data_IF_695373384852
#
_entry.id   IF_695373384852
#
_cell.length_a   1.000
_cell.length_b   1.000
_cell.length_c   1.000
_cell.angle_alpha   90.00
_cell.angle_beta   90.00
_cell.angle_gamma   90.00
#
_symmetry.space_group_name_H-M   'P 1'
#
loop_
_entity.id
_entity.type
_entity.pdbx_description
1 polymer ?
#
# COMPACT_ATOMS: atom_id res chain seq x y z
N UNK A 1 7.46 -10.85 13.24
CA UNK A 1 8.37 -12.41 13.95
C UNK A 1 9.79 -12.58 14.14
N UNK A 2 10.72 -12.43 13.49
CA UNK A 2 12.04 -12.40 13.55
C UNK A 2 12.65 -11.15 14.73
N UNK A 3 11.81 -9.85 14.60
CA UNK A 3 12.01 -9.33 15.70
C UNK A 3 11.74 -9.64 16.95
N UNK A 4 10.64 -10.46 16.98
CA UNK A 4 9.88 -10.68 18.92
C UNK A 4 10.93 -11.84 19.01
N UNK A 5 11.25 -12.80 17.98
CA UNK A 5 12.65 -13.41 18.39
C UNK A 5 13.65 -13.11 18.84
N UNK A 6 14.25 -12.48 18.38
CA UNK A 6 15.11 -11.40 18.38
C UNK A 6 15.03 -10.07 19.86
N UNK A 7 13.61 -9.80 20.51
CA UNK A 7 13.69 -9.42 21.40
C UNK A 7 13.88 -10.50 22.85
N UNK A 8 13.18 -11.37 22.41
CA UNK A 8 12.63 -12.51 23.12
C UNK A 8 14.22 -12.70 23.86
N UNK A 9 15.31 -13.19 23.05
CA UNK A 9 16.87 -13.65 23.33
C UNK A 9 17.33 -12.28 23.66
N UNK A 10 17.58 -11.18 23.54
CA UNK A 10 18.23 -10.44 23.98
C UNK A 10 17.85 -9.02 25.06
N UNK A 11 16.47 -9.12 25.12
CA UNK A 11 15.82 -8.04 26.00
C UNK A 11 16.03 -8.20 27.81
N UNK A 12 16.28 -6.94 28.19
CA UNK A 12 16.82 -6.59 29.15
C UNK A 12 15.23 -6.48 29.93
N UNK A 13 14.82 -6.44 31.24
CA UNK A 13 13.94 -5.97 32.07
C UNK A 13 13.30 -4.68 32.32
N UNK A 14 11.95 -3.97 32.72
CA UNK A 14 11.55 -3.15 32.84
C UNK A 14 11.98 -2.11 31.35
N UNK A 15 11.21 -2.81 29.43
CA UNK A 15 11.03 -2.10 28.89
C UNK A 15 9.50 -2.01 28.40
N UNK A 16 9.63 -0.59 27.84
CA UNK A 16 7.88 -0.34 27.07
C UNK A 16 8.48 -1.08 25.71
N UNK A 17 7.57 -1.46 24.65
CA UNK A 17 7.75 -2.14 23.25
C UNK A 17 6.58 -1.52 22.66
N UNK A 18 6.79 -0.62 21.60
CA UNK A 18 5.70 0.06 20.87
C UNK A 18 6.09 -0.16 19.53
N UNK A 19 4.33 -0.82 18.94
CA UNK A 19 5.02 -1.72 17.64
C UNK A 19 3.88 -0.52 16.48
N UNK A 20 4.83 0.31 15.96
CA UNK A 20 4.29 1.30 14.88
C UNK A 20 4.42 0.65 13.75
N UNK A 21 4.58 -0.77 12.74
CA UNK A 21 4.25 -1.46 11.60
C UNK A 21 3.06 -2.00 11.94
N UNK A 22 2.62 -1.39 10.52
CA UNK A 22 1.08 -2.09 9.73
C UNK A 22 1.24 -3.60 10.27
N UNK A 23 0.13 -4.39 11.16
CA UNK A 23 -0.14 -5.48 11.67
C UNK A 23 -1.70 -5.82 11.17
N UNK A 24 -1.67 -7.52 11.10
CA UNK A 24 -3.00 -8.13 11.09
C UNK A 24 -3.80 -7.60 13.07
N UNK A 25 -5.00 -7.34 12.94
CA UNK A 25 -5.59 -6.95 14.13
C UNK A 25 -5.35 -7.66 15.30
N UNK A 26 -5.01 -9.34 15.26
CA UNK A 26 -4.98 -9.84 16.34
C UNK A 26 -3.42 -10.31 16.32
N UNK A 27 -2.23 -9.98 15.64
CA UNK A 27 -0.72 -9.93 15.54
C UNK A 27 -0.46 -9.84 16.69
N UNK A 28 -0.36 -8.79 17.59
CA UNK A 28 0.43 -8.15 18.55
C UNK A 28 -0.09 -8.95 19.85
N UNK A 29 -1.40 -8.95 20.08
CA UNK A 29 -2.19 -9.79 21.26
C UNK A 29 -1.54 -11.17 20.99
N UNK A 30 -1.72 -12.13 19.85
CA UNK A 30 -2.10 -13.23 20.02
C UNK A 30 -0.37 -13.65 19.59
N UNK A 31 0.22 -13.17 17.84
CA UNK A 31 1.20 -14.02 17.83
C UNK A 31 2.78 -13.55 18.06
N UNK A 32 2.54 -12.01 18.28
CA UNK A 32 3.63 -11.23 18.59
C UNK A 32 4.20 -11.62 19.71
N UNK A 33 3.31 -11.76 20.66
CA UNK A 33 3.24 -11.65 22.42
C UNK A 33 3.76 -13.19 22.72
N UNK A 34 3.18 -13.84 22.28
CA UNK A 34 3.19 -15.53 22.40
C UNK A 34 4.75 -16.09 22.04
N UNK A 35 5.43 -15.23 21.47
CA UNK A 35 6.70 -15.44 20.45
C UNK A 35 7.60 -14.68 21.81
N UNK A 36 7.41 -13.55 22.05
CA UNK A 36 7.99 -12.94 23.27
C UNK A 36 7.98 -13.26 24.42
N UNK A 37 7.31 -13.76 24.85
CA UNK A 37 7.17 -14.38 26.24
C UNK A 37 7.77 -15.55 25.86
N UNK A 38 7.92 -16.32 24.97
CA UNK A 38 8.60 -17.54 24.58
C UNK A 38 7.96 -18.77 25.43
N UNK A 39 8.85 -20.04 24.65
CA UNK A 39 8.02 -20.96 25.84
C UNK A 39 8.73 -21.52 26.99
N UNK A 40 9.73 -21.14 27.66
CA UNK A 40 10.46 -21.14 28.50
C UNK A 40 9.89 -19.73 29.25
N UNK A 41 8.73 -19.07 29.17
CA UNK A 41 8.35 -17.91 30.13
C UNK A 41 9.27 -17.07 30.60
N UNK A 42 10.36 -16.46 30.07
CA UNK A 42 11.61 -15.54 30.25
C UNK A 42 10.93 -14.54 30.96
N UNK A 43 10.39 -13.85 29.67
CA UNK A 43 9.68 -12.47 29.63
C UNK A 43 8.22 -12.84 29.69
N UNK A 44 7.74 -12.20 30.51
CA UNK A 44 6.45 -12.12 30.83
C UNK A 44 5.83 -10.37 30.45
N UNK A 45 4.63 -10.19 30.35
CA UNK A 45 3.89 -9.33 29.62
C UNK A 45 3.67 -8.71 31.71
N UNK A 46 3.60 -7.20 31.62
CA UNK A 46 3.49 -6.98 33.14
C UNK A 46 4.58 -6.88 33.87
N UNK A 47 5.49 -7.82 33.76
CA UNK A 47 6.33 -8.10 34.45
C UNK A 47 7.80 -7.35 34.05
N UNK A 48 8.22 -8.33 32.91
CA UNK A 48 8.92 -7.68 32.49
C UNK A 48 9.57 -6.79 31.35
N UNK A 49 8.09 -6.76 30.60
CA UNK A 49 7.65 -5.53 29.74
C UNK A 49 6.23 -5.46 29.67
N UNK A 50 6.69 -4.09 29.27
CA UNK A 50 4.96 -3.83 28.69
C UNK A 50 4.55 -3.38 27.25
N UNK A 51 3.63 -3.22 26.70
CA UNK A 51 3.36 -3.56 25.22
C UNK A 51 2.22 -2.84 24.58
N UNK A 52 2.66 -2.19 23.78
CA UNK A 52 1.33 -1.15 22.91
C UNK A 52 1.81 -1.25 21.30
N UNK A 53 0.82 -0.70 21.21
CA UNK A 53 1.19 -0.26 19.16
C UNK A 53 0.56 1.10 18.92
N UNK A 54 0.96 1.68 17.99
CA UNK A 54 0.98 3.23 17.47
C UNK A 54 1.13 3.26 16.09
N UNK A 55 -0.04 2.59 15.30
CA UNK A 55 0.05 2.54 13.75
C UNK A 55 0.55 3.46 13.10
N UNK A 56 1.90 3.46 12.52
CA UNK A 56 2.39 4.68 11.64
C UNK A 56 1.02 5.15 10.60
N UNK A 57 0.70 6.35 10.37
CA UNK A 57 -0.24 6.97 9.30
C UNK A 57 0.04 7.82 8.06
N UNK A 58 1.24 7.83 8.64
CA UNK A 58 1.86 9.34 7.24
C UNK A 58 1.89 8.31 5.66
N UNK A 59 1.51 9.14 4.84
CA UNK A 59 1.88 8.97 3.16
C UNK A 59 3.89 9.24 2.69
N UNK A 60 4.01 8.39 2.10
CA UNK A 60 5.07 8.44 1.36
C UNK A 60 5.16 9.70 0.51
N UNK A 61 6.20 10.60 0.43
CA UNK A 61 6.24 11.92 0.22
C UNK A 61 5.69 12.98 1.01
N UNK A 62 5.37 12.86 1.72
CA UNK A 62 4.57 13.86 3.03
C UNK A 62 4.97 13.70 4.47
N UNK A 63 5.78 12.24 5.13
CA UNK A 63 5.75 12.42 6.43
C UNK A 63 5.90 13.33 7.33
N UNK A 64 6.93 13.92 6.93
CA UNK A 64 6.99 15.16 8.14
C UNK A 64 5.79 15.99 8.31
N UNK A 65 4.90 16.85 6.96
CA UNK A 65 3.63 17.13 7.19
C UNK A 65 2.43 16.42 7.86
N UNK A 66 2.41 15.18 7.42
CA UNK A 66 1.47 14.00 8.03
C UNK A 66 2.12 13.75 10.04
N UNK A 67 3.03 13.78 9.94
CA UNK A 67 2.99 13.53 11.61
C UNK A 67 2.85 14.91 12.48
N UNK A 68 2.76 16.32 11.77
CA UNK A 68 2.34 17.71 12.47
C UNK A 68 0.66 17.76 12.49
N UNK A 69 0.19 16.81 11.50
CA UNK A 69 -1.49 16.94 11.29
C UNK A 69 -2.19 15.96 12.23
N UNK A 70 -1.38 14.44 10.98
CA UNK A 70 -2.83 13.88 11.19
C UNK A 70 -2.72 12.87 12.95
N UNK A 71 -4.23 12.72 13.26
CA UNK A 71 -4.10 11.92 15.05
C UNK A 71 -3.19 10.70 14.91
N UNK A 72 -2.93 10.04 15.79
CA UNK A 72 -2.31 8.98 16.14
C UNK A 72 -2.96 8.26 17.39
N UNK A 73 -3.27 6.98 16.84
CA UNK A 73 -3.71 5.79 17.56
C UNK A 73 -2.76 5.30 18.63
N UNK A 74 -3.46 5.02 19.72
CA UNK A 74 -3.11 4.49 20.54
C UNK A 74 -3.41 3.43 21.22
N UNK A 75 -3.30 2.08 21.18
CA UNK A 75 -3.35 0.36 21.68
C UNK A 75 -2.78 -0.01 22.32
N UNK A 76 -2.76 -0.73 23.34
CA UNK A 76 -1.88 -1.09 24.59
C UNK A 76 -2.83 -2.70 25.24
N UNK A 77 -2.23 -3.40 25.96
CA UNK A 77 -2.23 -4.50 26.67
C UNK A 77 -3.05 -4.53 27.75
N UNK A 78 -3.32 -2.96 28.55
CA UNK A 78 -3.32 -2.34 29.68
C UNK A 78 -3.80 -0.82 29.50
N UNK A 79 -4.46 -0.45 30.47
CA UNK A 79 -4.38 1.12 30.50
C UNK A 79 -3.27 2.03 30.92
N UNK A 80 -2.33 1.23 31.80
CA UNK A 80 -1.05 2.25 32.37
C UNK A 80 -0.17 2.13 31.16
N UNK A 81 -0.01 1.17 30.57
CA UNK A 81 0.69 0.92 29.14
C UNK A 81 0.41 2.12 28.53
N UNK A 82 -0.83 1.99 27.74
CA UNK A 82 -1.24 3.03 27.14
C UNK A 82 -1.03 4.46 27.68
N UNK A 83 -1.48 4.65 28.78
CA UNK A 83 -1.17 5.72 29.25
C UNK A 83 0.35 6.51 28.89
N UNK A 84 1.32 5.56 29.40
CA UNK A 84 2.87 5.69 29.52
C UNK A 84 2.82 5.94 27.53
N UNK A 85 2.83 5.21 26.93
CA UNK A 85 2.65 5.58 25.73
C UNK A 85 2.05 7.15 24.69
N UNK A 86 0.85 7.37 25.46
CA UNK A 86 0.51 9.38 25.15
C UNK A 86 1.40 9.67 26.07
N UNK A 87 1.86 9.64 27.12
CA UNK A 87 3.01 10.87 27.43
C UNK A 87 4.10 10.78 27.12
N UNK A 88 4.85 9.85 26.41
CA UNK A 88 5.97 9.53 25.81
C UNK A 88 5.95 10.10 24.41
N UNK A 89 4.92 9.91 23.75
CA UNK A 89 4.71 10.26 22.12
C UNK A 89 4.13 11.76 22.37
N UNK A 90 3.57 12.39 23.48
CA UNK A 90 3.00 13.90 23.88
C UNK A 90 4.44 14.93 23.66
N UNK A 91 5.53 14.37 23.87
CA UNK A 91 6.72 14.96 23.96
C UNK A 91 7.63 15.21 22.52
N UNK A 92 7.04 14.15 21.60
CA UNK A 92 7.49 14.16 20.22
C UNK A 92 6.27 14.55 19.39
N UNK A 93 5.23 14.50 19.60
CA UNK A 93 4.24 14.93 18.70
C UNK A 93 2.95 15.77 19.74
N UNK A 94 2.22 16.85 18.43
CA UNK A 94 2.02 17.85 18.95
C UNK A 94 0.42 17.52 18.23
N UNK A 95 0.03 16.28 17.60
CA UNK A 95 -1.18 15.86 17.13
C UNK A 95 -1.86 15.26 18.22
N UNK A 96 -3.33 15.19 17.76
CA UNK A 96 -4.38 14.32 18.74
C UNK A 96 -4.08 13.00 18.86
N UNK A 97 -3.47 12.65 20.41
CA UNK A 97 -3.70 10.90 20.24
C UNK A 97 -4.92 10.22 20.85
N UNK A 98 -5.40 9.68 19.83
CA UNK A 98 -6.35 8.97 20.28
C UNK A 98 -6.30 7.38 20.96
N UNK A 99 -6.77 7.81 22.31
CA UNK A 99 -6.89 5.86 23.01
C UNK A 99 -7.36 5.03 22.30
N UNK A 100 -6.99 3.63 22.08
CA UNK A 100 -8.56 2.78 21.20
C UNK A 100 -8.30 1.95 22.47
N UNK A 101 -9.33 0.96 22.56
CA UNK A 101 -9.81 0.12 23.56
C UNK A 101 -8.51 -1.33 24.03
N UNK A 102 -8.02 -1.51 22.71
CA UNK A 102 -6.71 -2.42 23.08
C UNK A 102 -5.98 -1.99 21.39
N UNK A 103 -4.83 -2.84 21.37
CA UNK A 103 -4.25 -3.13 20.03
C UNK A 103 -4.84 -3.48 18.81
N UNK A 104 -5.44 -4.81 18.84
CA UNK A 104 -6.29 -5.42 17.71
C UNK A 104 -7.16 -3.99 17.21
N UNK A 105 -8.04 -2.99 18.27
CA UNK A 105 -8.84 -2.15 17.52
C UNK A 105 -7.74 -0.93 16.98
N UNK A 106 -6.63 -0.57 17.26
CA UNK A 106 -6.02 0.39 16.76
C UNK A 106 -5.11 -0.35 15.34
N UNK A 107 -4.73 -1.26 15.36
CA UNK A 107 -4.35 -2.28 14.31
C UNK A 107 -5.53 -2.42 13.08
N UNK A 108 -6.86 -2.14 13.38
CA UNK A 108 -8.26 -2.44 12.66
C UNK A 108 -8.51 -1.56 12.28
N UNK A 109 -8.12 -0.58 12.85
CA UNK A 109 -8.61 1.20 12.08
C UNK A 109 -7.70 1.27 11.11
N UNK A 110 -6.18 1.31 11.24
CA UNK A 110 -5.02 1.31 10.42
C UNK A 110 -5.55 0.26 8.83
N UNK A 111 -5.51 -1.13 9.04
CA UNK A 111 -6.38 -1.24 8.07
C UNK A 111 -7.32 -1.21 6.97
N UNK A 112 -8.51 -0.93 7.98
CA UNK A 112 -9.55 -0.34 7.26
C UNK A 112 -9.59 0.83 6.45
N UNK A 113 -8.24 1.97 7.16
CA UNK A 113 -8.47 3.30 5.89
C UNK A 113 -7.52 3.12 4.81
N UNK A 114 -6.60 1.44 4.85
CA UNK A 114 -5.90 1.45 3.33
C UNK A 114 -6.77 0.61 2.71
N UNK A 115 -7.86 -0.50 3.36
CA UNK A 115 -8.40 -1.25 2.78
C UNK A 115 -9.69 -0.28 1.70
N UNK A 116 -10.03 0.56 2.66
CA UNK A 116 -10.85 1.42 2.37
C UNK A 116 -10.59 2.12 1.16
N UNK A 117 -9.67 3.24 0.46
CA UNK A 117 -8.58 3.59 -0.38
C UNK A 117 -8.27 2.61 -1.36
N UNK A 118 -7.97 1.10 -1.07
CA UNK A 118 -7.67 0.23 -2.56
C UNK A 118 -9.09 -0.52 -2.83
N UNK A 119 -10.50 -0.39 -2.32
CA UNK A 119 -11.63 -0.57 -2.77
C UNK A 119 -11.87 0.70 -3.50
N UNK A 120 -12.14 1.97 -3.22
CA UNK A 120 -11.95 2.85 -3.86
C UNK A 120 -11.40 2.93 -4.96
N UNK A 121 -10.24 2.65 -5.10
CA UNK A 121 -9.51 3.07 -6.53
C UNK A 121 -10.14 1.87 -7.47
N UNK A 122 -10.67 0.73 -7.11
CA UNK A 122 -10.88 -0.59 -7.56
C UNK A 122 -12.34 -0.08 -8.03
N UNK A 123 -13.21 0.41 -7.31
CA UNK A 123 -14.04 0.72 -7.75
C UNK A 123 -13.80 1.96 -9.14
N UNK A 124 -13.33 3.01 -9.51
CA UNK A 124 -12.81 4.13 -10.17
C UNK A 124 -12.47 3.20 -11.28
N UNK A 125 -11.70 1.96 -10.89
CA UNK A 125 -10.90 1.10 -12.37
C UNK A 125 -12.10 0.56 -12.93
N UNK A 126 -13.04 0.08 -12.50
CA UNK A 126 -13.53 -0.75 -12.74
C UNK A 126 -15.24 0.35 -13.61
N UNK A 127 -15.36 1.37 -13.38
CA UNK A 127 -16.05 2.12 -13.65
C UNK A 127 -15.40 2.93 -14.76
N UNK A 128 -14.55 3.00 -14.93
CA UNK A 128 -13.29 3.06 -16.45
C UNK A 128 -13.29 2.14 -17.17
N UNK A 129 -13.17 0.43 -16.85
CA UNK A 129 -13.69 -0.27 -17.98
C UNK A 129 -14.99 -0.12 -18.26
N UNK A 130 -15.91 -0.02 -18.08
CA UNK A 130 -17.20 -0.10 -17.86
C UNK A 130 -17.36 1.12 -19.49
N UNK A 131 -16.95 2.54 -18.50
CA UNK A 131 -17.51 3.59 -19.37
C UNK A 131 -16.79 3.74 -20.44
N UNK A 132 -15.34 3.51 -20.66
CA UNK A 132 -14.69 2.97 -21.94
C UNK A 132 -15.58 2.39 -23.01
N UNK A 133 -16.06 1.11 -22.57
CA UNK A 133 -16.96 0.58 -24.07
C UNK A 133 -18.35 1.15 -23.98
N UNK A 134 -18.92 2.12 -23.06
CA UNK A 134 -19.63 2.83 -23.32
C UNK A 134 -19.68 4.27 -24.15
N UNK A 135 -18.56 4.73 -24.13
CA UNK A 135 -17.94 6.09 -25.13
C UNK A 135 -18.33 7.46 -23.77
N UNK A 136 -18.08 7.09 -23.01
CA UNK A 136 -18.11 8.07 -21.96
C UNK A 136 -16.69 8.45 -20.88
N UNK A 137 -16.32 9.40 -21.10
CA UNK A 137 -15.35 9.69 -20.26
C UNK A 137 -15.43 9.55 -18.79
N UNK A 138 -14.74 9.21 -18.43
CA UNK A 138 -14.58 8.47 -16.68
C UNK A 138 -14.00 9.99 -16.01
N UNK A 139 -13.13 10.50 -16.68
CA UNK A 139 -12.76 11.81 -16.32
C UNK A 139 -13.45 12.80 -15.67
N UNK A 140 -14.36 12.90 -16.56
CA UNK A 140 -15.53 14.10 -16.65
C UNK A 140 -16.70 13.45 -15.55
N UNK A 141 -16.17 12.43 -15.67
CA UNK A 141 -17.46 11.62 -14.76
C UNK A 141 -17.49 12.16 -13.14
N UNK A 142 -15.76 11.43 -12.97
CA UNK A 142 -15.68 11.68 -11.40
C UNK A 142 -15.33 13.31 -10.98
N UNK A 143 -14.93 14.10 -12.46
CA UNK A 143 -14.96 15.74 -11.82
C UNK A 143 -16.61 16.29 -11.35
N UNK A 144 -17.71 16.14 -12.20
CA UNK A 144 -18.82 16.10 -11.57
C UNK A 144 -19.28 15.77 -10.72
N UNK A 145 -19.08 14.12 -10.39
CA UNK A 145 -19.45 13.43 -9.14
C UNK A 145 -18.90 13.80 -7.91
N UNK A 146 -17.72 14.34 -7.61
CA UNK A 146 -16.81 15.09 -6.75
C UNK A 146 -17.37 16.47 -6.08
N UNK A 147 -18.31 17.02 -6.71
CA UNK A 147 -19.34 17.81 -6.15
C UNK A 147 -20.06 17.51 -5.12
N UNK A 148 -20.73 16.09 -4.97
CA UNK A 148 -21.68 15.65 -4.14
C UNK A 148 -20.89 15.32 -2.78
N UNK A 149 -21.40 15.78 -1.70
CA UNK A 149 -20.64 16.08 -0.56
C UNK A 149 -20.27 14.65 -0.08
N UNK A 150 -20.95 13.97 -0.65
CA UNK A 150 -20.37 12.32 0.29
C UNK A 150 -19.86 11.14 -0.75
N UNK A 151 -19.14 12.24 -1.68
CA UNK A 151 -18.38 11.41 -3.04
C UNK A 151 -16.88 11.82 -2.84
N UNK A 152 -16.46 10.89 -2.42
CA UNK A 152 -14.71 11.05 -1.84
C UNK A 152 -14.03 10.74 -3.45
N UNK A 153 -13.74 11.46 -4.27
CA UNK A 153 -12.89 11.04 -5.92
C UNK A 153 -11.68 10.15 -5.64
N UNK A 154 -11.37 9.47 -6.26
CA UNK A 154 -10.65 8.69 -6.67
C UNK A 154 -10.63 8.63 -8.12
N UNK A 155 -8.95 8.16 -8.95
CA UNK A 155 -8.58 8.61 -10.16
C UNK A 155 -8.54 6.61 -10.46
N UNK A 156 -8.80 6.57 -11.92
CA UNK A 156 -8.63 5.35 -12.11
C UNK A 156 -7.03 5.21 -12.51
N UNK A 157 -6.23 4.45 -12.72
CA UNK A 157 -4.48 3.81 -12.83
C UNK A 157 -4.41 2.56 -13.62
N UNK A 158 -3.18 2.64 -13.85
CA UNK A 158 -2.47 1.33 -14.64
C UNK A 158 -2.31 0.08 -13.43
N UNK A 159 -2.62 0.06 -12.32
CA UNK A 159 -3.03 -0.40 -10.89
C UNK A 159 -2.99 -0.10 -9.59
N UNK A 160 -2.93 -0.66 -8.45
CA UNK A 160 -2.22 0.03 -7.31
C UNK A 160 -1.39 -0.77 -7.22
N UNK A 161 -0.50 -0.25 -6.50
CA UNK A 161 1.24 -0.68 -6.03
C UNK A 161 1.32 -0.33 -4.71
N UNK A 162 2.81 -0.48 -4.34
CA UNK A 162 3.61 -0.09 -3.19
C UNK A 162 3.05 -1.13 -1.73
N UNK A 163 3.44 -0.71 -0.86
CA UNK A 163 3.91 -1.90 0.15
C UNK A 163 2.88 -2.08 1.16
N UNK A 164 2.14 -0.85 0.99
CA UNK A 164 0.56 -0.47 1.63
C UNK A 164 -0.59 -0.96 1.42
N UNK A 165 -1.23 -0.48 0.36
CA UNK A 165 -2.88 -0.68 0.08
C UNK A 165 -2.43 -2.10 -0.58
N UNK A 166 -1.82 -3.01 -1.75
CA UNK A 166 -1.88 -4.03 -1.60
C UNK A 166 -1.80 -5.04 -0.65
N UNK A 167 -0.68 -4.83 0.24
CA UNK A 167 -0.56 -5.82 1.57
C UNK A 167 -1.76 -5.91 2.74
N UNK A 168 -2.10 -4.48 2.91
CA UNK A 168 -2.97 -4.57 3.83
C UNK A 168 -4.42 -4.99 3.54
N UNK A 169 -4.64 -5.05 2.14
CA UNK A 169 -5.85 -5.28 1.93
C UNK A 169 -6.15 -7.34 1.74
N UNK A 170 -4.72 -7.92 1.51
CA UNK A 170 -4.71 -9.15 1.26
C UNK A 170 -4.31 -9.84 2.72
N UNK A 171 -3.63 -8.34 3.98
CA UNK A 171 -3.86 -8.94 5.57
C UNK A 171 -5.00 -8.97 5.95
N UNK A 172 -6.23 -8.33 5.31
CA UNK A 172 -7.53 -7.81 5.60
C UNK A 172 -8.35 -9.78 5.52
N UNK A 173 -8.08 -9.58 4.12
CA UNK A 173 -8.66 -11.18 3.74
C UNK A 173 -7.59 -12.29 4.68
N UNK A 174 -6.40 -12.16 5.06
CA UNK A 174 -5.75 -12.98 5.46
C UNK A 174 -6.74 -13.29 7.11
N UNK A 175 -6.46 -12.37 8.20
CA UNK A 175 -7.59 -11.87 9.22
C UNK A 175 -9.10 -12.64 9.22
N UNK A 176 -9.51 -12.23 8.08
CA UNK A 176 -11.03 -12.97 7.80
C UNK A 176 -10.84 -14.33 7.97
N UNK A 177 -9.95 -14.87 7.24
CA UNK A 177 -9.76 -16.40 7.16
C UNK A 177 -10.41 -17.07 9.00
N UNK A 178 -9.75 -16.37 9.97
CA UNK A 178 -9.57 -17.06 11.48
C UNK A 178 -11.22 -16.60 11.79
N UNK A 179 -12.54 -16.12 10.90
CA UNK A 179 -13.58 -16.08 11.98
C UNK A 179 -14.61 -16.50 10.29
N UNK A 180 -14.61 -17.10 9.62
CA UNK A 180 -15.25 -17.56 8.56
C UNK A 180 -14.44 -18.42 7.45
N UNK A 181 -15.18 -19.36 7.10
CA UNK A 181 -14.77 -20.06 5.63
C UNK A 181 -15.54 -19.03 4.37
N UNK A 182 -16.42 -18.39 4.74
CA UNK A 182 -16.73 -17.48 3.56
C UNK A 182 -15.64 -16.55 3.17
N UNK A 183 -15.70 -16.52 1.78
CA UNK A 183 -14.69 -15.43 1.25
C UNK A 183 -15.64 -14.22 1.29
N UNK A 184 -14.38 -12.86 1.82
CA UNK A 184 -14.84 -11.20 1.73
C UNK A 184 -14.69 -11.17 0.17
N UNK A 185 -15.91 -10.97 -0.52
CA UNK A 185 -15.96 -10.99 -1.66
C UNK A 185 -15.38 -9.82 -2.08
N UNK A 186 -16.06 -8.14 -1.36
CA UNK A 186 -15.91 -7.40 -1.98
C UNK A 186 -14.64 -6.71 -1.93
N UNK A 187 -13.26 -6.85 -0.95
CA UNK A 187 -11.89 -6.79 -0.67
C UNK A 187 -11.12 -7.60 -1.49
N UNK A 188 -11.56 -9.12 -2.23
CA UNK A 188 -11.09 -9.87 -2.95
C UNK A 188 -11.07 -9.15 -4.00
N UNK A 189 -12.25 -9.45 -4.78
CA UNK A 189 -12.82 -8.91 -6.32
C UNK A 189 -12.42 -7.23 -6.24
N UNK A 190 -12.27 -6.09 -5.35
CA UNK A 190 -11.35 -5.05 -5.67
C UNK A 190 -9.59 -5.56 -5.50
N UNK A 191 -9.04 -6.27 -5.11
CA UNK A 191 -8.08 -6.71 -5.48
C UNK A 191 -7.92 -7.17 -6.92
N UNK A 192 -8.68 -8.08 -7.29
CA UNK A 192 -8.77 -8.81 -8.65
C UNK A 192 -8.59 -7.32 -9.87
N UNK A 193 -9.28 -6.46 -9.39
CA UNK A 193 -9.32 -5.53 -10.63
C UNK A 193 -8.14 -4.72 -10.49
N UNK A 194 -7.56 -4.51 -9.57
CA UNK A 194 -6.74 -3.23 -9.53
C UNK A 194 -5.02 -4.22 -10.13
N UNK A 195 -5.17 -5.25 -9.57
CA UNK A 195 -3.80 -6.21 -10.73
C UNK A 195 -4.40 -6.42 -12.15
N UNK A 196 -6.02 -6.25 -12.42
CA UNK A 196 -6.15 -6.59 -14.15
C UNK A 196 -5.87 -5.29 -14.45
N UNK A 197 -5.91 -4.03 -14.23
CA UNK A 197 -5.09 -2.62 -14.41
C UNK A 197 -3.86 -2.75 -15.95
N UNK A 198 -2.82 -3.28 -14.78
CA UNK A 198 -1.68 -3.62 -15.79
C UNK A 198 -1.93 -4.29 -17.27
N UNK A 199 -2.63 -5.39 -17.68
CA UNK A 199 -2.66 -6.15 -18.57
C UNK A 199 -4.13 -5.01 -19.42
N UNK A 200 -5.12 -4.49 -18.79
CA UNK A 200 -6.00 -3.75 -19.43
C UNK A 200 -5.18 -2.03 -20.14
N UNK A 201 -3.68 -1.60 -19.32
CA UNK A 201 -3.34 -0.76 -19.79
C UNK A 201 -2.28 -1.27 -21.17
N UNK A 202 -1.86 -2.67 -21.09
CA UNK A 202 -1.37 -3.34 -22.87
C UNK A 202 -2.70 -3.37 -23.47
N UNK A 203 -3.53 -3.61 -23.22
CA UNK A 203 -4.58 -3.97 -24.42
C UNK A 203 -5.10 -2.55 -24.80
N UNK A 204 -5.30 -1.44 -23.90
CA UNK A 204 -5.27 -0.13 -24.80
C UNK A 204 -4.17 -0.09 -25.78
N UNK A 205 -2.97 -0.40 -25.48
CA UNK A 205 -1.86 0.02 -26.39
C UNK A 205 -1.98 -1.05 -27.80
N UNK A 206 -2.36 -2.05 -27.02
CA UNK A 206 -2.21 -2.73 -28.45
C UNK A 206 -3.92 -2.21 -29.56
N UNK A 207 -4.72 -1.33 -28.98
CA UNK A 207 -5.92 -1.05 -29.83
C UNK A 207 -5.05 0.07 -30.70
N UNK A 208 -4.31 1.20 -29.67
CA UNK A 208 -3.91 1.85 -30.38
C UNK A 208 -2.53 1.62 -32.04
N UNK A 209 -2.66 0.64 -31.17
CA UNK A 209 -1.39 -0.10 -32.46
C UNK A 209 -2.17 -0.34 -33.44
N UNK A 210 -2.77 -1.14 -33.29
CA UNK A 210 -3.95 -1.85 -34.52
C UNK A 210 -4.92 -0.86 -35.39
N UNK A 211 -5.27 0.49 -34.96
CA UNK A 211 -5.90 1.92 -35.04
C UNK A 211 -4.57 2.57 -36.03
N UNK A 212 -3.23 2.23 -36.05
CA UNK A 212 -2.59 3.12 -36.26
C UNK A 212 -1.58 1.71 -37.52
N UNK A 213 -2.62 0.81 -37.29
CA UNK A 213 -2.50 -0.21 -38.67
C UNK A 213 -0.41 -0.89 -38.13
N UNK A 214 -0.22 -0.73 -37.04
CA UNK A 214 1.53 -1.12 -36.73
C UNK A 214 1.22 -2.30 -35.53
N UNK A 215 2.30 -3.11 -35.99
CA UNK A 215 2.36 -4.12 -34.98
C UNK A 215 2.95 -4.06 -33.78
N UNK A 216 2.36 -4.66 -32.89
CA UNK A 216 3.15 -4.05 -30.73
C UNK A 216 4.51 -5.02 -31.02
N UNK A 217 4.68 -5.92 -31.96
CA UNK A 217 5.82 -6.87 -31.47
C UNK A 217 6.90 -6.96 -32.16
N UNK A 218 6.80 -5.39 -33.41
CA UNK A 218 8.26 -4.89 -34.21
C UNK A 218 8.53 -3.67 -33.46
N UNK A 219 7.67 -3.06 -32.28
CA UNK A 219 7.44 -1.20 -32.43
C UNK A 219 8.20 -1.24 -30.82
N UNK A 220 8.68 -0.04 -30.56
CA UNK A 220 9.50 0.34 -29.78
C UNK A 220 8.29 1.30 -28.60
N UNK A 221 8.36 0.48 -27.38
CA UNK A 221 8.19 1.90 -26.23
C UNK A 221 8.51 2.44 -25.20
N UNK A 222 8.07 3.30 -24.92
CA UNK A 222 8.78 4.31 -24.25
C UNK A 222 7.85 4.26 -22.77
N UNK A 223 8.35 3.39 -21.51
CA UNK A 223 7.38 4.07 -20.64
C UNK A 223 8.04 5.10 -19.30
N UNK A 224 7.07 6.32 -19.44
CA UNK A 224 7.52 7.82 -18.54
C UNK A 224 6.81 7.20 -17.08
N UNK A 225 7.39 7.23 -16.17
CA UNK A 225 7.49 6.83 -14.55
C UNK A 225 7.01 5.17 -14.75
N UNK A 226 8.08 4.99 -13.43
CA UNK A 226 8.35 3.79 -12.96
C UNK A 226 7.60 3.19 -11.54
N UNK A 227 7.63 4.31 -10.72
CA UNK A 227 7.12 4.22 -9.25
C UNK A 227 5.60 3.95 -9.40
N UNK A 228 5.32 3.81 -8.15
CA UNK A 228 4.22 2.72 -8.16
C UNK A 228 3.26 4.24 -7.88
N UNK A 229 4.32 5.67 -7.42
CA UNK A 229 2.88 7.06 -7.45
C UNK A 229 3.96 7.88 -7.59
N UNK A 230 3.35 9.33 -7.96
CA UNK A 230 3.85 10.41 -8.42
C UNK A 230 5.08 10.71 -7.31
N UNK A 231 5.78 11.42 -7.84
CA UNK A 231 6.87 12.32 -6.65
C UNK A 231 7.84 11.34 -5.52
N UNK A 232 7.97 10.23 -5.46
CA UNK A 232 7.86 8.92 -4.93
C UNK A 232 9.34 8.41 -5.86
N UNK A 233 10.33 8.33 -4.97
CA UNK A 233 11.24 7.20 -5.54
C UNK A 233 11.29 5.49 -4.83
N UNK A 234 10.19 5.13 -5.28
CA UNK A 234 10.13 3.78 -5.05
C UNK A 234 9.43 2.96 -5.47
N UNK A 235 9.70 1.74 -6.03
CA UNK A 235 9.19 0.52 -7.19
C UNK A 235 8.77 -0.34 -6.60
N UNK A 236 8.17 -0.53 -5.19
CA UNK A 236 7.53 -1.74 -4.61
C UNK A 236 6.14 -1.64 -5.13
N UNK A 237 5.83 -2.91 -5.56
CA UNK A 237 4.94 -3.82 -6.07
C UNK A 237 4.50 -2.53 -6.91
N UNK A 238 5.28 -2.16 -7.70
CA UNK A 238 4.76 -1.23 -8.79
C UNK A 238 4.11 -1.83 -9.74
N UNK A 239 2.82 -1.42 -10.84
CA UNK A 239 2.02 -2.09 -11.53
C UNK A 239 3.08 -1.96 -12.91
N UNK A 240 3.84 -1.16 -13.37
CA UNK A 240 4.74 -1.15 -14.12
C UNK A 240 6.12 -2.26 -14.27
N UNK A 241 6.22 -2.60 -13.22
CA UNK A 241 6.51 -4.25 -13.33
C UNK A 241 6.05 -5.09 -14.39
N UNK A 242 4.23 -5.48 -13.98
CA UNK A 242 3.83 -6.31 -14.76
C UNK A 242 3.92 -5.58 -16.02
N UNK A 243 3.21 -4.66 -16.12
CA UNK A 243 3.39 -3.63 -17.84
C UNK A 243 4.72 -4.35 -18.16
N UNK A 244 6.02 -4.31 -18.17
CA UNK A 244 7.37 -4.86 -18.26
C UNK A 244 7.40 -6.10 -18.70
N UNK A 245 6.61 -7.28 -18.11
CA UNK A 245 6.35 -8.26 -18.31
C UNK A 245 5.69 -8.52 -19.37
N UNK A 246 4.51 -8.16 -19.52
CA UNK A 246 3.76 -8.34 -20.71
C UNK A 246 3.84 -7.72 -21.67
N UNK A 247 4.69 -6.76 -21.81
CA UNK A 247 5.44 -6.17 -23.06
C UNK A 247 7.05 -6.99 -23.36
N UNK A 248 7.27 -7.63 -22.78
CA UNK A 248 8.56 -8.83 -23.16
C UNK A 248 7.60 -9.86 -23.21
N UNK A 249 6.63 -10.33 -22.87
CA UNK A 249 6.17 -11.67 -23.21
C UNK A 249 5.54 -11.42 -25.01
N UNK A 250 5.27 -10.08 -25.38
CA UNK A 250 4.97 -9.65 -27.02
C UNK A 250 6.21 -9.36 -27.55
N UNK A 251 6.97 -9.37 -27.20
CA UNK A 251 8.33 -9.43 -28.19
C UNK A 251 8.53 -7.58 -28.41
N UNK A 252 8.05 -7.06 -27.58
CA UNK A 252 8.28 -5.35 -27.68
C UNK A 252 9.79 -4.83 -26.91
N UNK A 253 10.22 -4.14 -28.11
CA UNK A 253 11.51 -3.14 -27.17
C UNK A 253 11.12 -1.94 -26.20
N UNK A 254 11.30 -2.02 -24.99
CA UNK A 254 11.24 -1.49 -23.93
C UNK A 254 12.20 -0.33 -23.39
N UNK A 255 12.03 0.88 -23.16
CA UNK A 255 12.83 2.09 -22.71
C UNK A 255 11.71 2.80 -21.59
N UNK A 256 12.60 2.84 -20.66
CA UNK A 256 11.98 3.36 -19.19
C UNK A 256 13.14 5.16 -19.19
N UNK A 257 12.17 5.90 -18.84
CA UNK A 257 12.26 7.03 -18.37
C UNK A 257 11.61 7.64 -17.28
N UNK A 258 12.49 7.86 -15.90
CA UNK A 258 11.71 7.93 -14.76
C UNK A 258 12.70 8.73 -14.14
N UNK A 259 12.51 10.05 -13.65
CA UNK A 259 13.63 10.91 -13.21
C UNK A 259 14.55 10.91 -11.64
N UNK A 260 13.65 9.97 -11.56
CA UNK A 260 14.60 9.62 -9.79
C UNK A 260 15.29 8.36 -10.27
N UNK A 261 15.26 7.53 -10.98
CA UNK A 261 15.91 6.46 -12.07
C UNK A 261 16.74 6.68 -12.88
N UNK A 262 17.66 7.98 -12.71
CA UNK A 262 18.49 7.82 -14.21
C UNK A 262 19.59 7.09 -13.88
N UNK A 263 20.31 6.29 -15.50
CA UNK A 263 21.11 5.14 -15.70
C UNK A 263 20.59 4.20 -14.39
N UNK A 264 19.75 3.99 -14.60
CA UNK A 264 19.39 2.88 -13.60
C UNK A 264 18.99 1.80 -14.46
N UNK A 265 19.24 0.42 -13.75
CA UNK A 265 17.97 -0.94 -14.36
C UNK A 265 17.14 -0.64 -13.82
N UNK A 266 15.74 -0.81 -14.04
CA UNK A 266 14.33 -1.03 -13.97
C UNK A 266 13.69 -2.15 -14.18
N UNK A 267 13.33 -3.26 -13.10
CA UNK A 267 12.52 -4.42 -14.11
C UNK A 267 13.32 -5.01 -15.17
N UNK A 268 14.58 -5.08 -14.76
CA UNK A 268 15.46 -5.69 -15.89
C UNK A 268 15.65 -4.93 -17.03
N UNK A 269 14.91 -3.21 -16.89
CA UNK A 269 14.97 -2.44 -18.32
C UNK A 269 16.14 -1.33 -18.14
N UNK A 270 17.32 -0.95 -18.94
CA UNK A 270 17.96 -0.15 -18.44
C UNK A 270 16.65 2.16 -18.94
N UNK A 271 17.30 2.25 -17.38
CA UNK A 271 16.53 3.55 -17.74
C UNK A 271 17.02 4.74 -18.62
N UNK A 272 17.30 5.53 -19.15
CA UNK A 272 17.62 6.26 -20.09
C UNK A 272 17.58 7.84 -18.70
N UNK A 273 18.22 8.77 -18.75
CA UNK A 273 18.88 9.92 -17.98
C UNK A 273 18.23 11.38 -18.91
N UNK A 274 18.36 10.99 -20.54
CA UNK A 274 17.21 12.10 -21.35
C UNK A 274 16.01 11.95 -22.08
N UNK A 275 14.98 12.51 -21.52
CA UNK A 275 13.66 12.27 -21.98
C UNK A 275 13.62 12.58 -23.52
N UNK A 276 14.15 13.80 -24.04
CA UNK A 276 13.82 13.86 -25.24
C UNK A 276 14.78 12.58 -26.37
N UNK A 277 15.69 12.72 -25.69
CA UNK A 277 16.53 11.13 -26.60
C UNK A 277 15.79 9.83 -26.63
N UNK A 278 14.98 9.80 -25.47
CA UNK A 278 14.29 8.64 -25.45
C UNK A 278 12.92 8.70 -26.24
N UNK A 279 12.21 9.71 -26.12
CA UNK A 279 11.24 9.74 -26.88
C UNK A 279 11.59 9.60 -28.90
N UNK A 280 12.66 10.13 -29.14
CA UNK A 280 13.31 10.38 -30.28
C UNK A 280 13.47 8.57 -30.97
N UNK A 281 13.82 7.78 -29.79
CA UNK A 281 14.34 6.33 -30.05
C UNK A 281 13.12 5.07 -29.64
N UNK A 282 12.33 5.66 -29.72
CA UNK A 282 10.53 4.90 -29.23
C UNK A 282 9.71 5.00 -30.77
#
# INVERSE_FOLDING_TARGET
>A
LSVAKKLHDEMSDGKLIIIESTVEPNFVEEDFLKILEGDDQKLKLGKNFILGVCPETANPGQILNDFEKLPRLVGAMDEHTQNSIIKIYKHVFTVNLIPMPNCKTANAVKLTTNVFRDLNIAFVNELALIFEKAGIDIMTVLEAAKTKYNFQVHYPSAGVGGPCLPVNSYQMINFAKNFTSKTFGLVEEGRKINEMMPFHTVDLLKDAFNEANKSLSDSSVLILGASYKPDVKDLQISPVEKIVEILKDNDVKISIYDPYYKNSKIFGIASSDNLISSIEKS
#
